data_IF_282159421528
#
_entry.id   IF_282159421528
#
_cell.length_a   1.000
_cell.length_b   1.000
_cell.length_c   1.000
_cell.angle_alpha   90.00
_cell.angle_beta   90.00
_cell.angle_gamma   90.00
#
_symmetry.space_group_name_H-M   'P 1'
#
loop_
_entity.id
_entity.type
_entity.pdbx_description
1 polymer ?
#
# COMPACT_ATOMS: atom_id res chain seq x y z
N UNK A 1 -7.94 -3.69 -16.74
CA UNK A 1 -7.06 -2.31 -16.36
C UNK A 1 -5.84 -2.40 -17.30
N UNK A 2 -5.52 -0.94 -17.67
CA UNK A 2 -4.40 -1.03 -18.69
C UNK A 2 -3.27 -0.53 -17.44
N UNK A 3 -2.06 -0.27 -17.41
CA UNK A 3 -0.76 0.21 -16.43
C UNK A 3 -1.35 1.45 -16.19
N UNK A 4 -2.03 2.60 -17.09
CA UNK A 4 -2.31 3.74 -17.24
C UNK A 4 -3.05 3.89 -15.87
N UNK A 5 -4.74 3.52 -16.28
CA UNK A 5 -5.80 2.90 -15.41
C UNK A 5 -4.90 2.92 -13.86
N UNK A 6 -4.07 1.76 -13.95
CA UNK A 6 -3.84 1.39 -12.40
C UNK A 6 -3.04 2.45 -11.75
N UNK A 7 -1.98 3.00 -12.39
CA UNK A 7 -1.44 4.35 -12.04
C UNK A 7 -2.48 5.83 -11.44
N UNK A 8 -3.07 5.75 -12.30
CA UNK A 8 -4.33 6.94 -11.87
C UNK A 8 -4.72 6.13 -11.12
N UNK A 9 -5.07 4.85 -10.09
CA UNK A 9 -5.66 4.59 -9.29
C UNK A 9 -4.75 4.26 -8.07
N UNK A 10 -3.51 4.44 -8.49
CA UNK A 10 -2.58 4.56 -7.35
C UNK A 10 -3.02 6.21 -6.72
N UNK A 11 -2.64 6.94 -7.87
CA UNK A 11 -2.45 8.52 -7.12
C UNK A 11 -4.03 8.99 -6.87
N UNK A 12 -5.18 8.63 -7.11
CA UNK A 12 -6.28 8.44 -5.90
C UNK A 12 -6.24 8.06 -5.05
N UNK A 13 -5.57 6.80 -4.96
CA UNK A 13 -5.57 6.29 -3.54
C UNK A 13 -4.71 7.20 -2.80
N UNK A 14 -3.76 7.81 -2.71
CA UNK A 14 -2.77 8.49 -1.98
C UNK A 14 -3.45 9.81 -1.57
N UNK A 15 -4.27 10.62 -2.41
CA UNK A 15 -5.18 11.63 -2.40
C UNK A 15 -6.14 11.43 -1.74
N UNK A 16 -6.71 10.35 -1.52
CA UNK A 16 -8.12 10.07 -0.45
C UNK A 16 -7.04 9.91 0.98
N UNK A 17 -5.88 8.84 0.79
CA UNK A 17 -5.53 9.08 2.22
C UNK A 17 -4.90 10.68 2.93
N UNK A 18 -4.47 11.32 2.17
CA UNK A 18 -3.85 12.69 2.48
C UNK A 18 -5.69 13.39 2.62
N UNK A 19 -6.49 13.16 2.21
CA UNK A 19 -8.11 13.61 2.69
C UNK A 19 -8.40 13.51 3.37
N UNK A 20 -8.27 12.02 3.92
CA UNK A 20 -8.76 11.22 5.50
C UNK A 20 -7.97 11.94 6.36
N UNK A 21 -6.47 12.12 6.40
CA UNK A 21 -5.81 12.74 7.43
C UNK A 21 -5.82 14.00 7.88
N UNK A 22 -6.19 14.97 6.63
CA UNK A 22 -6.55 15.92 6.71
C UNK A 22 -8.21 15.98 7.57
N UNK A 23 -8.89 15.10 7.22
CA UNK A 23 -10.53 15.81 7.99
C UNK A 23 -10.23 14.72 9.24
N UNK A 24 -9.40 14.10 9.71
CA UNK A 24 -9.13 13.64 10.94
C UNK A 24 -8.81 14.54 11.85
N UNK A 25 -7.95 15.45 11.59
CA UNK A 25 -7.44 16.16 12.22
C UNK A 25 -8.56 17.15 12.70
N UNK A 26 -9.53 17.08 12.27
CA UNK A 26 -10.82 18.61 12.65
C UNK A 26 -11.98 17.53 13.50
N UNK A 27 -11.61 15.84 13.33
CA UNK A 27 -12.85 15.59 13.80
C UNK A 27 -12.68 14.87 15.18
N UNK A 28 -14.07 14.91 15.78
CA UNK A 28 -14.60 14.14 17.41
C UNK A 28 -13.65 12.28 17.49
N UNK A 29 -13.22 12.52 18.52
CA UNK A 29 -12.88 10.96 19.13
C UNK A 29 -13.14 9.89 18.08
N UNK A 30 -14.85 9.89 18.39
CA UNK A 30 -15.51 8.93 18.47
C UNK A 30 -15.63 8.62 16.22
N UNK A 31 -15.61 9.51 15.73
CA UNK A 31 -15.63 9.71 14.63
C UNK A 31 -14.12 9.11 13.78
N UNK A 32 -13.20 9.56 14.29
CA UNK A 32 -11.90 9.31 13.92
C UNK A 32 -11.69 7.84 14.46
N UNK A 33 -12.38 7.31 15.45
CA UNK A 33 -11.85 5.93 15.78
C UNK A 33 -13.00 5.34 14.39
N UNK A 34 -14.34 5.25 14.13
CA UNK A 34 -15.05 4.91 13.47
C UNK A 34 -14.30 4.96 11.68
N UNK A 35 -13.40 6.15 11.62
CA UNK A 35 -12.80 6.14 10.08
C UNK A 35 -11.61 5.14 10.55
N UNK A 36 -10.56 5.55 10.94
CA UNK A 36 -9.37 4.18 10.86
C UNK A 36 -10.00 2.43 10.83
N UNK A 37 -11.43 2.79 11.89
CA UNK A 37 -12.03 0.94 11.45
C UNK A 37 -12.21 0.70 10.25
N UNK A 38 -12.85 1.64 9.62
CA UNK A 38 -13.03 1.72 7.63
C UNK A 38 -11.97 1.54 6.98
N UNK A 39 -11.02 2.49 7.02
CA UNK A 39 -9.71 2.58 6.69
C UNK A 39 -8.74 1.05 6.63
N UNK A 40 -8.99 0.77 7.93
CA UNK A 40 -8.44 -0.73 8.19
C UNK A 40 -9.13 -2.22 7.41
N UNK A 41 -10.72 -1.99 7.59
CA UNK A 41 -11.44 -2.72 6.96
C UNK A 41 -11.16 -2.66 5.18
N UNK A 42 -11.14 -1.63 4.61
CA UNK A 42 -10.92 -1.43 2.98
C UNK A 42 -9.46 -1.82 3.04
N UNK A 43 -8.56 -1.91 3.44
CA UNK A 43 -6.78 -2.23 3.20
C UNK A 43 -6.71 -3.35 3.66
N UNK A 44 -7.73 -4.37 4.18
CA UNK A 44 -7.80 -5.71 4.27
C UNK A 44 -8.73 -6.00 3.14
N UNK A 45 -9.27 -5.75 2.61
CA UNK A 45 -10.23 -6.36 1.39
C UNK A 45 -9.23 -6.22 -0.05
N UNK A 46 -8.43 -5.10 0.04
CA UNK A 46 -7.16 -5.01 -0.51
C UNK A 46 -6.03 -6.19 -0.80
N UNK A 47 -5.86 -6.13 0.50
CA UNK A 47 -4.75 -7.41 0.56
C UNK A 47 -5.20 -8.34 -0.09
N UNK A 48 -6.69 -8.95 0.46
CA UNK A 48 -6.86 -10.14 0.04
C UNK A 48 -6.87 -10.27 -1.34
N UNK A 49 -7.71 -8.93 -2.41
CA UNK A 49 -7.66 -9.10 -3.68
C UNK A 49 -6.47 -9.42 -4.21
N UNK A 50 -5.15 -8.45 -3.54
CA UNK A 50 -3.75 -8.89 -4.05
C UNK A 50 -3.40 -10.00 -3.71
N UNK A 51 -3.82 -10.51 -3.01
CA UNK A 51 -3.78 -12.44 -3.21
C UNK A 51 -4.49 -12.92 -4.14
N UNK A 52 -5.33 -12.76 -4.51
CA UNK A 52 -6.49 -13.47 -5.46
C UNK A 52 -5.80 -13.32 -6.43
N UNK A 53 -5.15 -12.17 -7.08
CA UNK A 53 -4.66 -11.85 -8.19
C UNK A 53 -3.25 -12.33 -8.41
N UNK A 54 -2.73 -12.22 -7.45
CA UNK A 54 -0.89 -12.81 -7.08
C UNK A 54 -1.52 -14.73 -7.45
N UNK A 55 -2.48 -15.09 -7.55
CA UNK A 55 -2.57 -16.59 -8.01
C UNK A 55 -2.88 -16.69 -9.47
N UNK A 56 -3.43 -15.60 -10.21
CA UNK A 56 -4.12 -15.81 -11.18
C UNK A 56 -2.91 -15.43 -12.27
N UNK A 57 -1.59 -15.15 -11.78
CA UNK A 57 -0.74 -14.92 -12.69
C UNK A 57 0.34 -15.61 -13.27
N UNK A 58 0.35 -15.80 -14.36
CA UNK A 58 1.13 -16.53 -15.27
C UNK A 58 2.53 -16.57 -15.66
N UNK A 59 3.72 -17.77 -15.07
CA UNK A 59 4.69 -18.19 -14.49
C UNK A 59 5.40 -17.27 -15.42
N UNK A 60 7.05 -16.65 -14.12
CA UNK A 60 8.04 -16.04 -14.64
C UNK A 60 8.66 -15.21 -13.74
N UNK A 61 8.31 -13.98 -14.33
CA UNK A 61 8.33 -12.65 -13.51
C UNK A 61 6.72 -12.41 -12.30
N UNK A 62 5.89 -13.23 -12.22
CA UNK A 62 4.84 -13.93 -11.89
C UNK A 62 5.75 -13.99 -10.18
N UNK A 63 6.70 -15.64 -9.95
CA UNK A 63 6.99 -16.03 -9.10
C UNK A 63 7.92 -14.94 -8.35
N UNK A 64 8.67 -14.02 -8.33
CA UNK A 64 9.07 -13.23 -7.39
C UNK A 64 8.00 -11.68 -6.81
N UNK A 65 7.18 -11.36 -7.76
CA UNK A 65 6.09 -10.83 -7.33
C UNK A 65 5.27 -11.13 -6.21
N UNK A 66 5.03 -12.95 -6.14
CA UNK A 66 4.19 -13.26 -5.50
C UNK A 66 4.91 -14.03 -4.08
N UNK A 67 6.56 -13.75 -3.83
CA UNK A 67 7.31 -13.54 -3.24
C UNK A 67 7.03 -12.08 -1.77
N UNK A 68 7.34 -11.21 -2.66
CA UNK A 68 6.85 -9.93 -2.15
C UNK A 68 5.53 -9.57 -1.71
N UNK A 69 4.60 -10.15 -2.14
CA UNK A 69 3.35 -9.99 -2.00
C UNK A 69 2.98 -11.17 -0.76
N UNK A 70 3.94 -12.31 -0.50
CA UNK A 70 3.73 -12.93 0.25
C UNK A 70 4.00 -12.19 1.91
N UNK A 71 5.71 -11.57 1.63
CA UNK A 71 6.11 -10.81 2.61
C UNK A 71 5.49 -9.80 3.19
N UNK A 72 4.83 -8.81 2.07
CA UNK A 72 3.95 -7.87 2.73
C UNK A 72 3.04 -7.58 3.47
N UNK A 73 1.85 -9.15 2.88
CA UNK A 73 1.25 -9.54 4.13
C UNK A 73 1.24 -9.77 5.54
N UNK A 74 2.46 -10.68 5.74
CA UNK A 74 2.66 -10.93 6.77
C UNK A 74 3.59 -10.02 7.72
N UNK A 75 4.09 -8.53 7.11
CA UNK A 75 4.31 -7.55 7.85
C UNK A 75 3.37 -6.29 7.97
N UNK A 76 2.22 -6.29 6.91
CA UNK A 76 0.92 -5.58 7.35
C UNK A 76 -0.07 -6.04 8.25
N UNK A 77 0.35 -7.51 8.49
CA UNK A 77 -0.53 -8.27 10.31
C UNK A 77 0.33 -7.80 11.35
N UNK A 78 1.64 -8.00 11.20
CA UNK A 78 2.80 -7.40 12.01
C UNK A 78 2.22 -5.58 12.28
N UNK A 79 2.28 -5.06 11.57
CA UNK A 79 2.33 -3.96 11.63
C UNK A 79 0.98 -3.85 12.47
N UNK A 80 -0.31 -4.21 12.18
CA UNK A 80 -1.77 -4.03 12.63
C UNK A 80 -1.42 -4.74 14.11
N UNK A 81 -1.36 -6.10 14.33
CA UNK A 81 -0.99 -6.59 15.49
C UNK A 81 -0.23 -5.01 16.70
N UNK A 82 0.68 -4.90 16.03
CA UNK A 82 1.39 -3.65 16.80
C UNK A 82 0.45 -2.25 17.79
N UNK A 83 -0.06 -1.75 16.07
CA UNK A 83 -0.64 -0.90 16.56
C UNK A 83 -1.83 -1.15 17.63
N UNK A 84 -2.60 -2.44 17.43
CA UNK A 84 -3.62 -2.79 18.32
C UNK A 84 -2.76 -2.73 19.88
N UNK A 85 -1.96 -3.70 19.78
CA UNK A 85 -1.27 -3.54 21.13
C UNK A 85 -1.19 -2.42 21.73
N UNK A 86 -0.77 -1.69 21.14
CA UNK A 86 0.22 -0.29 21.65
C UNK A 86 -1.28 0.73 22.66
N UNK A 87 -2.38 0.31 22.16
CA UNK A 87 -4.07 0.74 21.79
C UNK A 87 -4.48 0.31 23.28
N UNK A 88 -4.35 -0.40 23.44
CA UNK A 88 -4.54 -1.70 24.65
C UNK A 88 -3.69 -1.10 25.88
N UNK A 89 -2.41 -0.77 25.54
CA UNK A 89 -1.55 -0.89 26.91
C UNK A 89 -1.19 0.74 27.02
N UNK A 90 -2.41 1.98 26.98
CA UNK A 90 -2.21 3.25 26.44
C UNK A 90 -2.39 3.78 28.47
N UNK A 91 -1.12 3.90 28.73
CA UNK A 91 -1.42 4.36 30.23
C UNK A 91 -0.87 6.05 30.05
N UNK A 92 -1.89 6.55 31.12
CA UNK A 92 -1.94 8.21 31.10
C UNK A 92 -0.69 8.82 31.41
N UNK A 93 0.48 8.42 31.78
CA UNK A 93 2.28 8.85 32.48
C UNK A 93 2.59 8.67 31.03
N UNK A 94 2.37 7.54 30.46
CA UNK A 94 3.22 7.62 28.92
C UNK A 94 2.30 7.66 27.91
N UNK A 95 1.02 8.42 27.75
CA UNK A 95 0.29 8.78 26.58
C UNK A 95 0.96 9.53 25.79
N UNK A 96 1.92 10.66 26.24
CA UNK A 96 2.48 12.12 25.04
C UNK A 96 3.50 10.77 24.14
N UNK A 97 4.57 10.12 25.11
CA UNK A 97 5.31 9.00 24.62
C UNK A 97 4.74 8.34 23.31
N UNK A 98 3.60 7.94 23.68
CA UNK A 98 3.32 6.62 22.93
C UNK A 98 2.36 7.33 21.35
N UNK A 99 2.31 8.79 21.41
CA UNK A 99 2.08 9.48 20.83
C UNK A 99 2.85 9.77 19.53
N UNK A 100 3.81 10.53 20.00
CA UNK A 100 5.18 10.59 19.52
C UNK A 100 5.44 9.04 18.58
N UNK A 101 5.66 8.22 19.13
CA UNK A 101 5.70 6.73 18.55
C UNK A 101 5.16 6.07 17.78
N UNK A 102 3.69 6.75 17.86
CA UNK A 102 2.57 6.10 16.62
C UNK A 102 2.66 7.77 15.97
N UNK A 103 3.36 8.71 15.60
CA UNK A 103 3.54 9.43 14.70
C UNK A 103 4.15 9.38 13.52
N UNK A 104 5.60 9.00 14.57
CA UNK A 104 7.16 8.32 13.78
C UNK A 104 6.62 7.17 13.21
N UNK A 105 5.33 5.75 13.53
CA UNK A 105 4.90 4.81 13.08
C UNK A 105 4.72 4.75 11.84
N UNK A 106 3.51 6.14 11.76
CA UNK A 106 3.10 6.56 10.41
C UNK A 106 3.78 7.61 9.63
N UNK A 107 5.07 7.96 9.96
CA UNK A 107 5.98 8.63 9.06
C UNK A 107 6.80 7.65 8.36
N UNK A 108 6.99 7.05 8.84
CA UNK A 108 7.85 5.66 8.46
C UNK A 108 6.92 4.45 7.66
N UNK A 109 5.58 4.41 7.89
CA UNK A 109 4.72 3.92 6.94
C UNK A 109 4.47 4.57 5.65
N UNK A 110 4.68 6.58 5.59
CA UNK A 110 4.23 6.70 4.71
C UNK A 110 5.44 6.57 3.60
N UNK A 111 6.48 6.88 4.13
CA UNK A 111 7.81 6.35 3.51
C UNK A 111 7.98 5.30 2.45
N UNK A 112 7.54 3.78 3.28
CA UNK A 112 7.42 2.71 2.22
C UNK A 112 6.30 2.64 1.60
N UNK A 113 5.25 3.16 1.83
CA UNK A 113 4.28 3.97 0.72
C UNK A 113 5.13 4.44 -0.42
N UNK A 114 5.83 5.35 -0.10
CA UNK A 114 6.47 6.31 -1.64
C UNK A 114 7.16 5.40 -2.32
N UNK A 115 8.46 4.29 -1.17
CA UNK A 115 8.96 3.65 -2.19
C UNK A 115 8.42 2.55 -2.90
N UNK A 116 6.98 2.30 -2.40
CA UNK A 116 6.60 0.45 -3.29
C UNK A 116 5.88 1.71 -4.44
N UNK A 117 5.54 3.13 -4.45
CA UNK A 117 4.96 3.82 -5.45
C UNK A 117 5.85 3.93 -6.63
N UNK A 118 7.26 4.51 -5.86
CA UNK A 118 8.84 4.49 -6.80
C UNK A 118 9.06 2.68 -7.69
N UNK A 119 8.86 2.16 -7.02
CA UNK A 119 9.06 0.21 -7.55
C UNK A 119 8.02 0.22 -9.08
N UNK A 120 6.77 0.54 -8.38
CA UNK A 120 5.71 0.45 -9.33
C UNK A 120 5.71 0.95 -10.54
N UNK A 121 6.47 2.39 -10.64
CA UNK A 121 6.34 3.43 -11.95
C UNK A 121 8.04 2.74 -12.48
N UNK A 122 8.92 2.22 -11.88
CA UNK A 122 9.60 1.55 -12.46
C UNK A 122 9.39 0.08 -13.36
N UNK A 123 8.50 -0.48 -12.78
CA UNK A 123 8.25 -1.89 -13.51
C UNK A 123 7.01 -1.23 -14.36
N UNK A 124 6.36 -0.53 -14.22
CA UNK A 124 5.43 -0.25 -15.84
C UNK A 124 6.37 0.75 -16.93
N UNK A 125 7.48 1.19 -16.66
CA UNK A 125 8.22 1.87 -17.60
C UNK A 125 9.31 0.96 -18.29
N UNK A 126 9.38 -0.15 -17.65
CA UNK A 126 10.30 -1.50 -18.01
C UNK A 126 9.58 -2.32 -18.80
N UNK A 127 7.65 -2.43 -18.78
CA UNK A 127 7.21 -3.20 -19.29
C UNK A 127 6.80 -2.17 -21.28
N UNK A 128 6.55 -1.21 -21.02
CA UNK A 128 6.26 -0.42 -22.07
C UNK A 128 7.90 -0.59 -23.06
N UNK A 129 9.02 -0.54 -22.48
CA UNK A 129 10.12 -0.63 -23.03
C UNK A 129 10.78 -1.70 -23.68
N UNK A 130 10.11 -2.77 -22.71
CA UNK A 130 9.86 -4.57 -23.41
C UNK A 130 8.81 -4.55 -24.42
N UNK A 131 7.92 -3.77 -24.41
CA UNK A 131 6.68 -3.67 -25.03
C UNK A 131 7.35 -3.58 -26.74
N UNK A 132 7.88 -2.22 -26.86
CA UNK A 132 8.64 -1.47 -28.04
C UNK A 132 9.80 -1.86 -28.64
N UNK A 133 10.68 -2.51 -27.46
CA UNK A 133 11.50 -4.00 -28.11
C UNK A 133 10.91 -5.11 -29.16
N UNK A 134 9.53 -5.62 -28.42
CA UNK A 134 9.18 -6.60 -29.16
C UNK A 134 8.30 -6.44 -30.70
N UNK A 135 7.92 -4.93 -30.95
CA UNK A 135 7.13 -3.99 -31.79
C UNK A 135 8.43 -4.11 -32.98
N UNK A 136 9.98 -3.44 -32.57
CA UNK A 136 11.21 -3.42 -33.54
C UNK A 136 11.34 -5.04 -33.88
N UNK A 137 11.63 -5.85 -33.05
CA UNK A 137 12.08 -7.49 -33.73
C UNK A 137 10.83 -8.15 -34.13
N UNK A 138 9.84 -7.68 -34.60
CA UNK A 138 8.83 -7.93 -35.29
C UNK A 138 8.86 -7.50 -36.55
N UNK A 139 8.98 -6.13 -36.17
CA UNK A 139 9.02 -5.41 -37.63
C UNK A 139 10.53 -5.30 -38.35
N UNK A 140 11.40 -5.99 -37.72
CA UNK A 140 13.11 -6.57 -38.69
C UNK A 140 12.90 -7.35 -39.16
N UNK A 141 11.92 -8.35 -38.86
CA UNK A 141 11.56 -9.54 -39.62
C UNK A 141 10.72 -9.33 -40.65
N UNK A 142 10.06 -8.34 -41.04
CA UNK A 142 9.57 -8.21 -42.41
C UNK A 142 10.24 -7.64 -43.36
#
# INVERSE_FOLDING_TARGET
MTLSEQLAAMSAKAKEAEDAFHAAQTDQRTKLEEQVAKVRAGAQQRNNELKERAGQAKAGASAWWRDVQQQWDSQVQQIRSKIESKREEFDADRAADEADAAEDDASFAIDLARAAIDEAEYAALEAVLRREKANELVGARR
#
